data_IF_059576274393
#
_entry.id   IF_059576274393
#
_cell.length_a   1.000
_cell.length_b   1.000
_cell.length_c   1.000
_cell.angle_alpha   90.00
_cell.angle_beta   90.00
_cell.angle_gamma   90.00
#
_symmetry.space_group_name_H-M   'P 1'
#
loop_
_entity.id
_entity.type
_entity.pdbx_description
1 polymer ?
#
# COMPACT_ATOMS: atom_id res chain seq x y z
N UNK A 1 -13.65 -24.78 1.94
CA UNK A 1 -13.04 -24.24 3.52
C UNK A 1 -11.45 -25.09 2.37
N UNK A 2 -10.21 -24.34 2.17
CA UNK A 2 -9.41 -24.82 1.95
C UNK A 2 -8.35 -25.63 2.79
N UNK A 3 -8.13 -26.80 2.78
CA UNK A 3 -7.52 -28.03 3.45
C UNK A 3 -6.00 -27.49 3.84
N UNK A 4 -5.67 -26.94 2.46
CA UNK A 4 -3.80 -26.46 2.18
C UNK A 4 -3.85 -25.07 1.28
N UNK A 5 -3.16 -24.57 1.88
CA UNK A 5 -2.94 -23.08 0.50
C UNK A 5 -1.45 -22.80 0.62
N UNK A 6 -0.51 -22.56 0.04
CA UNK A 6 0.36 -21.94 -0.53
C UNK A 6 0.48 -20.62 -0.15
N UNK A 7 1.65 -19.76 0.55
CA UNK A 7 1.70 -18.40 0.41
C UNK A 7 3.57 -18.32 -0.05
N UNK A 8 3.08 -17.27 -1.04
CA UNK A 8 3.63 -17.19 -2.55
C UNK A 8 4.54 -15.76 -1.92
N UNK A 9 4.85 -15.51 -0.83
CA UNK A 9 5.57 -14.08 -0.61
C UNK A 9 6.53 -14.76 0.66
N UNK A 10 7.29 -13.57 1.42
CA UNK A 10 8.42 -13.93 2.64
C UNK A 10 8.12 -12.97 3.19
N UNK A 11 9.07 -13.37 4.83
CA UNK A 11 8.89 -12.06 5.94
C UNK A 11 8.06 -11.50 6.45
N UNK A 12 7.33 -10.86 7.35
CA UNK A 12 6.47 -10.46 7.80
C UNK A 12 5.15 -10.61 7.51
N UNK A 13 5.11 -10.84 5.92
CA UNK A 13 3.67 -11.00 5.36
C UNK A 13 3.52 -12.32 5.19
N UNK A 14 4.48 -13.05 4.65
CA UNK A 14 4.02 -14.43 4.82
C UNK A 14 3.75 -15.16 6.24
N UNK A 15 4.18 -14.93 7.49
CA UNK A 15 4.04 -14.85 8.44
C UNK A 15 3.68 -14.46 8.74
N UNK A 16 2.22 -12.99 8.60
CA UNK A 16 0.66 -12.80 9.00
C UNK A 16 0.08 -13.66 7.92
N UNK A 17 0.48 -14.34 6.81
CA UNK A 17 -0.85 -15.18 6.12
C UNK A 17 -0.78 -16.39 7.15
N UNK A 18 -0.04 -16.87 7.65
CA UNK A 18 0.10 -17.89 8.54
C UNK A 18 -0.17 -18.59 9.44
N UNK A 19 -0.49 -17.67 9.99
CA UNK A 19 -1.15 -16.77 11.52
C UNK A 19 -2.26 -17.33 11.35
N UNK A 20 -3.24 -16.07 10.52
CA UNK A 20 -4.78 -15.96 9.74
C UNK A 20 -4.95 -17.88 9.57
N UNK A 21 -3.95 -18.17 8.53
CA UNK A 21 -4.15 -19.65 8.63
C UNK A 21 -4.26 -21.01 9.19
N UNK A 22 -3.77 -20.83 10.08
CA UNK A 22 -3.23 -22.02 10.56
C UNK A 22 -4.57 -21.80 11.93
N UNK A 23 -5.35 -20.50 12.47
CA UNK A 23 -5.95 -20.08 13.47
C UNK A 23 -7.14 -20.81 12.50
N UNK A 24 -7.70 -20.77 11.18
CA UNK A 24 -8.53 -21.41 11.02
C UNK A 24 -8.65 -22.97 10.91
N UNK A 25 -7.44 -23.63 10.95
CA UNK A 25 -7.17 -24.95 11.00
C UNK A 25 -6.50 -25.54 9.52
N UNK A 26 -6.52 -24.25 8.52
CA UNK A 26 -5.91 -24.87 7.55
C UNK A 26 -3.80 -24.92 7.13
N UNK A 27 -3.51 -25.89 6.17
CA UNK A 27 -2.66 -26.40 6.09
C UNK A 27 -1.72 -25.33 5.33
N UNK A 28 -0.37 -24.81 5.37
CA UNK A 28 0.36 -23.59 5.14
C UNK A 28 1.40 -24.05 4.75
N UNK A 29 1.93 -24.08 3.16
CA UNK A 29 3.16 -24.02 2.81
C UNK A 29 3.98 -22.85 2.18
N UNK A 30 5.02 -22.63 2.79
CA UNK A 30 5.70 -21.43 2.84
C UNK A 30 6.83 -21.88 1.62
N UNK A 31 6.93 -20.71 0.40
CA UNK A 31 8.06 -20.89 -0.38
C UNK A 31 9.15 -20.10 0.15
N UNK A 32 10.61 -20.23 -0.44
CA UNK A 32 11.53 -19.52 -0.19
C UNK A 32 12.45 -20.07 -1.16
N UNK A 33 13.53 -18.74 -1.42
CA UNK A 33 14.94 -18.84 -1.95
C UNK A 33 15.72 -19.36 -0.99
N UNK A 34 16.73 -19.72 -1.81
CA UNK A 34 18.26 -20.56 -0.84
C UNK A 34 18.28 -19.21 0.13
N UNK A 35 18.58 -18.18 0.01
CA UNK A 35 18.61 -16.78 1.28
C UNK A 35 18.14 -17.40 2.15
N UNK A 36 16.41 -17.08 2.28
CA UNK A 36 15.40 -17.79 3.02
C UNK A 36 15.07 -18.69 3.54
N UNK A 37 15.93 -19.40 3.52
CA UNK A 37 16.23 -21.14 3.97
C UNK A 37 15.57 -20.76 5.84
N UNK A 38 16.30 -20.15 6.28
CA UNK A 38 16.09 -19.88 7.58
C UNK A 38 15.18 -19.05 8.24
N UNK A 39 14.72 -18.22 7.54
CA UNK A 39 13.41 -17.55 7.49
C UNK A 39 12.56 -17.86 8.77
N UNK A 40 11.56 -17.03 9.49
CA UNK A 40 10.93 -17.15 10.00
C UNK A 40 9.43 -18.15 9.41
N UNK A 41 8.75 -17.38 8.57
CA UNK A 41 7.92 -17.80 7.61
C UNK A 41 8.02 -19.50 7.40
N UNK A 42 9.74 -19.80 6.85
CA UNK A 42 9.92 -21.27 7.10
C UNK A 42 9.89 -22.36 7.57
N UNK A 43 10.22 -21.32 8.72
CA UNK A 43 10.03 -22.07 10.47
C UNK A 43 8.63 -22.24 11.14
N UNK A 44 7.69 -21.86 10.42
CA UNK A 44 6.53 -21.56 11.51
C UNK A 44 5.13 -22.06 9.92
N UNK A 45 5.47 -22.46 8.60
CA UNK A 45 5.15 -23.08 8.44
C UNK A 45 4.81 -24.47 8.39
N UNK A 46 3.97 -25.29 8.17
CA UNK A 46 3.79 -26.98 8.01
C UNK A 46 4.50 -27.44 7.25
N UNK A 47 4.86 -26.88 5.41
CA UNK A 47 5.35 -27.57 4.76
C UNK A 47 6.19 -25.88 4.04
N UNK A 48 7.01 -26.41 3.69
CA UNK A 48 8.16 -25.27 2.96
C UNK A 48 9.03 -25.94 1.52
N UNK A 49 8.62 -24.78 0.40
CA UNK A 49 9.54 -25.00 -0.48
C UNK A 49 10.46 -24.48 -1.33
N UNK A 50 12.22 -25.19 -1.36
CA UNK A 50 12.64 -24.22 -2.22
C UNK A 50 12.32 -23.70 -3.38
N UNK A 51 12.07 -22.20 -4.05
CA UNK A 51 11.73 -22.47 -5.36
C UNK A 51 12.86 -21.50 -6.17
N UNK A 52 13.87 -21.64 -5.30
CA UNK A 52 15.24 -21.20 -6.74
C UNK A 52 16.15 -20.06 -5.43
N UNK A 53 17.12 -19.45 -6.20
CA UNK A 53 18.54 -18.86 -5.91
C UNK A 53 17.91 -17.70 -5.00
N UNK A 54 18.61 -17.10 -4.60
CA UNK A 54 18.04 -15.55 -3.60
C UNK A 54 17.84 -14.14 -4.96
N UNK A 55 17.60 -14.53 -5.88
CA UNK A 55 17.28 -13.15 -6.31
C UNK A 55 15.93 -13.46 -6.81
N UNK A 56 14.81 -12.30 -6.89
CA UNK A 56 13.55 -12.77 -6.91
C UNK A 56 12.91 -13.03 -8.16
N UNK A 57 14.07 -12.57 -9.18
CA UNK A 57 13.10 -12.96 -10.77
C UNK A 57 13.09 -14.64 -10.88
N UNK A 58 14.70 -15.41 -10.24
CA UNK A 58 14.83 -16.63 -10.30
C UNK A 58 13.94 -17.55 -9.18
N UNK A 59 13.30 -16.95 -8.57
CA UNK A 59 13.02 -17.17 -7.17
C UNK A 59 11.01 -17.06 -7.00
N UNK A 60 10.27 -15.51 -5.94
CA UNK A 60 9.32 -15.29 -6.10
C UNK A 60 8.55 -14.72 -7.21
N UNK A 61 9.51 -14.63 -8.10
CA UNK A 61 8.71 -13.85 -9.32
C UNK A 61 8.75 -14.97 -10.47
N UNK A 62 9.38 -16.13 -10.29
CA UNK A 62 8.99 -17.72 -11.05
C UNK A 62 7.81 -17.80 -11.10
N UNK A 63 6.89 -17.74 -11.49
CA UNK A 63 5.45 -18.60 -11.76
C UNK A 63 6.06 -19.76 -11.80
N UNK A 64 6.20 -20.57 -12.74
CA UNK A 64 6.75 -22.17 -12.75
C UNK A 64 6.94 -22.27 -11.61
N UNK A 65 8.07 -21.82 -10.94
CA UNK A 65 8.54 -22.48 -9.81
C UNK A 65 7.51 -22.46 -8.17
N UNK A 66 6.38 -21.43 -8.40
CA UNK A 66 5.57 -21.38 -7.76
C UNK A 66 4.28 -22.56 -8.05
N UNK A 67 3.99 -22.67 -9.37
CA UNK A 67 2.79 -23.35 -9.70
C UNK A 67 3.24 -25.24 -9.40
N UNK A 68 4.49 -25.36 -9.42
CA UNK A 68 5.23 -26.70 -9.20
C UNK A 68 5.04 -26.64 -7.81
N UNK A 69 5.68 -26.28 -6.77
CA UNK A 69 5.24 -25.79 -5.29
C UNK A 69 4.05 -26.05 -4.89
N UNK A 70 3.03 -25.73 -5.59
CA UNK A 70 1.43 -26.00 -5.81
C UNK A 70 1.21 -27.34 -5.99
N UNK A 71 1.68 -28.13 -6.46
CA UNK A 71 1.88 -29.28 -7.14
C UNK A 71 1.82 -30.42 -6.63
N UNK A 72 3.48 -29.92 -6.34
CA UNK A 72 4.16 -30.82 -5.75
C UNK A 72 3.50 -31.23 -4.50
N UNK A 73 3.13 -30.36 -3.64
CA UNK A 73 2.62 -30.16 -1.78
C UNK A 73 1.02 -29.90 -1.85
N UNK A 74 0.64 -30.60 -3.16
CA UNK A 74 -1.04 -30.27 -3.39
C UNK A 74 -2.11 -29.33 -2.49
N UNK A 75 -1.47 -28.43 -2.30
CA UNK A 75 -2.11 -26.59 -2.21
C UNK A 75 -2.97 -26.45 -3.29
N UNK A 76 -4.31 -26.51 -2.38
CA UNK A 76 -5.72 -25.66 -3.28
C UNK A 76 -5.69 -24.15 -3.84
N UNK A 77 -5.09 -23.66 -3.15
CA UNK A 77 -4.79 -22.03 -3.15
C UNK A 77 -3.66 -21.11 -2.78
N UNK A 78 -3.29 -20.54 -3.36
CA UNK A 78 -2.30 -19.37 -3.58
C UNK A 78 -2.38 -17.77 -2.58
N UNK A 79 -1.85 -17.48 -1.67
CA UNK A 79 -2.09 -16.40 -0.84
C UNK A 79 -0.42 -15.43 -1.46
N UNK A 80 -0.62 -14.50 -2.36
CA UNK A 80 0.12 -13.60 -2.59
C UNK A 80 0.66 -12.82 -1.82
N UNK A 81 -0.12 -12.14 -0.31
CA UNK A 81 0.64 -11.24 0.24
C UNK A 81 0.50 -9.86 -0.46
N UNK A 82 1.25 -9.36 -0.34
CA UNK A 82 1.62 -8.02 -1.22
C UNK A 82 2.73 -7.90 -1.57
N UNK A 83 3.27 -6.86 -2.59
CA UNK A 83 4.42 -6.98 -4.06
C UNK A 83 4.27 -8.13 -4.46
N UNK A 84 5.87 -8.54 -4.96
CA UNK A 84 5.60 -9.35 -5.76
C UNK A 84 4.95 -10.25 -7.32
N UNK A 85 3.89 -10.84 -6.95
CA UNK A 85 3.20 -11.43 -8.22
C UNK A 85 1.54 -11.12 -7.56
N UNK A 86 1.91 -10.35 -6.67
CA UNK A 86 0.09 -9.95 -5.92
C UNK A 86 -0.50 -9.32 -7.15
N UNK A 87 -0.22 -8.45 -8.04
CA UNK A 87 -0.71 -7.86 -8.95
C UNK A 87 -0.54 -8.38 -10.32
N UNK A 88 -0.03 -9.75 -10.41
CA UNK A 88 0.49 -9.72 -11.67
C UNK A 88 -1.24 -10.74 -12.69
N UNK A 89 -1.91 -10.04 -13.25
CA UNK A 89 -3.04 -10.68 -14.15
C UNK A 89 -2.62 -12.36 -14.65
N UNK A 90 -1.68 -12.09 -15.19
CA UNK A 90 -0.75 -13.36 -15.71
C UNK A 90 -0.48 -14.41 -14.78
N UNK A 91 -0.39 -13.94 -13.98
CA UNK A 91 -0.02 -14.62 -12.59
C UNK A 91 -1.38 -15.53 -12.19
N UNK A 92 -2.13 -14.85 -11.96
CA UNK A 92 -3.87 -15.26 -11.93
C UNK A 92 -4.28 -15.69 -12.77
N UNK A 93 -4.14 -15.74 -14.20
CA UNK A 93 -4.85 -16.55 -14.80
C UNK A 93 -4.17 -17.75 -14.53
N UNK A 94 -2.77 -17.83 -14.84
CA UNK A 94 -2.48 -19.13 -14.76
C UNK A 94 -2.43 -20.28 -13.56
N UNK A 95 -3.01 -19.67 -12.55
CA UNK A 95 -2.87 -20.24 -10.86
C UNK A 95 -4.20 -20.66 -11.62
N UNK A 96 -5.42 -20.24 -11.98
CA UNK A 96 -6.57 -20.11 -12.52
C UNK A 96 -6.67 -21.70 -13.71
N UNK A 97 -5.92 -21.32 -14.23
CA UNK A 97 -5.95 -22.37 -15.68
C UNK A 97 -5.04 -23.74 -15.00
N UNK A 98 -4.39 -23.71 -13.73
CA UNK A 98 -4.28 -24.94 -13.20
C UNK A 98 -5.56 -25.22 -12.39
N UNK A 99 -6.44 -24.83 -12.38
CA UNK A 99 -7.57 -25.24 -11.10
C UNK A 99 -7.10 -25.15 -10.19
N UNK A 100 -6.07 -24.58 -9.71
CA UNK A 100 -5.36 -23.40 -8.17
C UNK A 100 -6.52 -21.96 -7.75
N UNK A 101 -7.29 -22.03 -6.66
CA UNK A 101 -7.69 -20.95 -6.08
C UNK A 101 -6.67 -19.39 -6.50
N UNK A 102 -6.54 -18.39 -6.42
CA UNK A 102 -5.87 -17.29 -6.27
C UNK A 102 -6.39 -16.25 -4.93
N UNK A 103 -6.00 -16.02 -3.85
CA UNK A 103 -6.50 -15.66 -2.84
C UNK A 103 -6.31 -14.03 -2.87
N UNK A 104 -7.42 -13.49 -4.03
CA UNK A 104 -7.32 -12.15 -4.78
C UNK A 104 -8.64 -11.95 -5.14
N UNK A 105 -8.43 -10.67 -6.07
CA UNK A 105 -9.34 -10.12 -7.20
C UNK A 105 -8.56 -11.57 -8.48
N UNK A 106 -9.93 -11.06 -8.95
CA UNK A 106 -9.54 -11.75 -10.90
C UNK A 106 -8.89 -11.08 -11.31
N UNK A 107 -7.78 -11.60 -12.70
CA UNK A 107 -6.92 -11.44 -13.52
C UNK A 107 -7.60 -9.99 -14.41
N UNK A 108 -8.77 -9.70 -14.70
CA UNK A 108 -9.37 -9.30 -14.89
C UNK A 108 -9.51 -7.70 -14.09
N UNK A 109 -9.99 -7.35 -12.73
CA UNK A 109 -9.78 -6.71 -11.73
C UNK A 109 -8.10 -6.23 -11.80
N UNK A 110 -7.18 -6.60 -11.47
CA UNK A 110 -5.89 -6.64 -11.70
C UNK A 110 -5.39 -5.93 -13.33
N UNK A 111 -6.14 -6.22 -14.31
CA UNK A 111 -5.40 -5.70 -15.46
C UNK A 111 -6.57 -4.63 -15.72
N UNK A 112 -7.81 -4.31 -15.05
CA UNK A 112 -8.30 -3.01 -15.30
C UNK A 112 -7.67 -2.12 -14.08
N UNK A 113 -7.12 -2.41 -13.26
CA UNK A 113 -6.82 -1.51 -12.05
C UNK A 113 -5.93 -1.44 -12.11
N UNK A 114 -4.67 -2.13 -12.66
CA UNK A 114 -3.26 -1.68 -13.09
C UNK A 114 -2.76 -0.47 -14.26
N UNK A 115 -3.75 -0.76 -15.46
CA UNK A 115 -3.61 0.66 -16.30
C UNK A 115 -3.84 1.46 -15.81
N UNK A 116 -3.30 2.92 -15.95
CA UNK A 116 -3.66 3.90 -15.25
C UNK A 116 -4.93 4.71 -15.49
N UNK A 117 -4.80 4.31 -17.19
CA UNK A 117 -6.01 5.62 -17.82
C UNK A 117 -7.30 4.25 -17.87
N UNK A 118 -7.11 3.41 -17.86
CA UNK A 118 -8.66 2.25 -18.01
C UNK A 118 -8.96 2.55 -16.34
N UNK A 119 -8.09 2.25 -15.45
CA UNK A 119 -8.84 2.61 -13.87
C UNK A 119 -9.07 3.95 -13.81
N UNK A 120 -8.58 5.18 -14.10
CA UNK A 120 -9.17 6.34 -13.73
C UNK A 120 -10.66 6.57 -14.58
N UNK A 121 -10.73 6.40 -15.75
CA UNK A 121 -11.71 6.00 -16.53
C UNK A 121 -13.03 5.24 -15.82
N UNK A 122 -12.37 3.94 -15.50
CA UNK A 122 -13.51 3.25 -14.75
C UNK A 122 -13.89 3.62 -13.71
N UNK A 123 -12.70 4.31 -12.77
CA UNK A 123 -13.50 4.79 -11.33
C UNK A 123 -14.12 6.20 -11.59
N UNK A 124 -14.18 7.07 -12.70
CA UNK A 124 -14.73 8.30 -12.95
C UNK A 124 -16.09 7.70 -13.50
N UNK A 125 -16.08 6.54 -14.11
CA UNK A 125 -17.77 6.18 -14.74
C UNK A 125 -18.24 5.46 -13.53
N UNK A 126 -17.58 5.33 -12.66
CA UNK A 126 -18.31 4.42 -11.07
C UNK A 126 -18.95 5.99 -10.21
N UNK A 127 -18.31 6.61 -10.75
CA UNK A 127 -18.57 7.79 -9.63
C UNK A 127 -17.70 8.31 -8.21
N UNK A 128 -16.44 7.51 -8.71
CA UNK A 128 -15.07 7.82 -7.70
C UNK A 128 -14.77 9.42 -8.18
N UNK A 129 -14.35 10.46 -7.14
CA UNK A 129 -14.05 11.56 -7.40
C UNK A 129 -12.56 11.74 -7.98
N UNK A 130 -12.54 12.15 -9.60
CA UNK A 130 -11.19 12.13 -10.03
C UNK A 130 -10.46 13.49 -10.05
N UNK A 131 -9.14 13.65 -10.33
CA UNK A 131 -8.57 14.93 -10.33
C UNK A 131 -9.36 15.99 -11.71
N UNK A 132 -9.87 17.40 -11.20
CA UNK A 132 -10.62 17.59 -12.80
C UNK A 132 -9.28 17.84 -13.97
N UNK A 133 -9.54 17.79 -15.01
CA UNK A 133 -8.25 18.01 -16.07
C UNK A 133 -9.36 17.82 -17.83
N UNK A 134 -8.10 17.82 -18.37
CA UNK A 134 -8.31 17.47 -19.92
C UNK A 134 -9.17 15.91 -20.06
N UNK A 135 -9.97 15.99 -21.08
CA UNK A 135 -10.63 14.52 -21.48
C UNK A 135 -9.99 14.38 -22.31
N UNK A 136 -8.12 13.49 -22.04
CA UNK A 136 -7.35 13.35 -23.30
C UNK A 136 -6.28 14.85 -23.58
N UNK A 137 -5.57 13.58 -24.46
CA UNK A 137 -4.37 14.91 -25.05
C UNK A 137 -5.04 16.59 -25.21
N UNK A 138 -3.92 17.39 -25.36
CA UNK A 138 -4.56 18.70 -25.54
C UNK A 138 -3.74 19.15 -26.48
N UNK A 139 -4.31 19.29 -27.74
CA UNK A 139 -4.03 19.84 -28.81
C UNK A 139 -3.06 20.78 -28.92
N UNK A 140 -3.55 22.33 -28.42
CA UNK A 140 -2.74 23.28 -28.83
C UNK A 140 -2.83 24.41 -27.31
N UNK A 141 -2.24 25.43 -27.53
CA UNK A 141 -2.07 26.28 -26.52
C UNK A 141 -3.34 26.76 -26.14
N UNK A 142 -4.14 27.23 -26.66
CA UNK A 142 -5.95 27.93 -26.86
C UNK A 142 -6.77 27.12 -26.07
N UNK A 143 -6.89 25.32 -26.46
CA UNK A 143 -7.29 24.46 -25.58
C UNK A 143 -6.70 24.44 -24.40
N UNK A 144 -5.19 24.28 -24.30
CA UNK A 144 -4.73 24.25 -22.76
C UNK A 144 -5.22 25.37 -22.03
N UNK A 145 -4.94 26.64 -22.14
CA UNK A 145 -5.58 27.96 -21.44
C UNK A 145 -7.14 27.77 -21.31
N UNK A 146 -8.02 27.41 -21.90
CA UNK A 146 -9.35 27.02 -21.62
C UNK A 146 -9.86 26.39 -20.64
N UNK A 147 -8.83 25.21 -20.87
CA UNK A 147 -8.99 24.14 -19.64
C UNK A 147 -8.59 24.73 -18.47
N UNK A 148 -7.19 25.29 -18.17
CA UNK A 148 -7.03 25.70 -16.96
C UNK A 148 -7.75 27.43 -16.57
N UNK A 149 -8.52 27.95 -17.38
CA UNK A 149 -9.11 28.75 -16.92
C UNK A 149 -10.87 27.99 -16.40
N UNK A 150 -11.15 27.37 -16.65
CA UNK A 150 -12.10 26.58 -16.67
C UNK A 150 -11.97 25.98 -15.37
N UNK A 151 -10.51 24.71 -14.85
CA UNK A 151 -10.41 24.27 -13.83
C UNK A 151 -9.90 24.82 -12.65
N UNK A 152 -9.28 26.14 -12.75
CA UNK A 152 -8.89 27.11 -12.28
C UNK A 152 -7.45 26.51 -12.01
N UNK A 153 -6.88 27.68 -11.71
CA UNK A 153 -5.04 27.89 -11.88
C UNK A 153 -4.66 27.47 -9.62
N UNK A 154 -3.68 27.13 -9.77
CA UNK A 154 -2.62 26.22 -10.45
C UNK A 154 -2.94 25.01 -11.13
N UNK A 155 -2.27 24.72 -12.37
CA UNK A 155 -2.69 23.17 -13.25
C UNK A 155 -1.31 23.42 -13.34
N UNK A 156 -1.20 21.40 -13.80
CA UNK A 156 0.10 20.50 -14.21
C UNK A 156 -0.24 20.16 -15.10
N UNK A 157 0.71 20.50 -16.13
CA UNK A 157 0.44 19.96 -17.37
C UNK A 157 2.06 18.63 -17.62
N UNK A 158 1.42 17.93 -17.89
CA UNK A 158 2.20 16.09 -18.07
C UNK A 158 2.27 15.53 -19.39
N UNK A 159 3.60 15.29 -19.72
CA UNK A 159 3.64 14.36 -20.97
C UNK A 159 2.71 12.69 -21.07
N UNK A 160 1.63 12.74 -21.73
CA UNK A 160 0.87 11.45 -21.53
C UNK A 160 1.93 10.24 -22.06
N UNK A 161 3.32 10.04 -21.95
CA UNK A 161 4.01 9.12 -22.04
C UNK A 161 5.01 9.27 -20.77
N UNK A 162 4.88 10.58 -20.10
CA UNK A 162 6.20 10.48 -18.90
C UNK A 162 5.52 9.97 -17.51
N UNK A 163 7.13 9.87 -16.79
CA UNK A 163 7.10 9.22 -15.31
C UNK A 163 8.08 9.92 -15.21
N UNK A 164 8.25 9.48 -13.36
CA UNK A 164 9.42 9.69 -12.64
C UNK A 164 9.46 11.74 -12.75
N UNK A 165 8.51 12.07 -12.66
CA UNK A 165 8.85 14.19 -13.02
C UNK A 165 9.43 14.43 -13.71
N UNK A 166 9.33 13.76 -15.03
CA UNK A 166 10.05 14.77 -16.30
C UNK A 166 8.85 14.30 -17.16
N UNK A 167 8.57 15.74 -17.78
CA UNK A 167 8.00 16.05 -18.63
C UNK A 167 6.28 16.32 -17.96
N UNK A 168 6.54 17.38 -16.92
CA UNK A 168 5.23 17.52 -16.01
C UNK A 168 6.03 19.51 -15.83
N UNK A 169 5.03 19.92 -15.92
CA UNK A 169 5.57 21.55 -15.44
C UNK A 169 3.55 22.18 -14.98
N UNK A 170 4.61 23.00 -13.88
CA UNK A 170 2.87 23.69 -13.40
C UNK A 170 3.35 24.99 -13.50
N UNK A 171 2.16 25.60 -14.43
CA UNK A 171 1.41 26.65 -14.42
C UNK A 171 0.44 27.26 -13.10
N UNK A 172 1.22 28.24 -12.68
CA UNK A 172 0.76 29.19 -11.48
C UNK A 172 -0.65 30.17 -11.83
N UNK A 173 -0.59 30.53 -13.11
CA UNK A 173 -1.44 31.56 -13.55
C UNK A 173 -1.45 30.82 -15.09
N UNK A 174 -2.58 32.10 -15.84
CA UNK A 174 -2.82 31.90 -17.31
C UNK A 174 -1.78 32.37 -17.89
N UNK A 175 -0.74 33.70 -17.19
CA UNK A 175 0.39 34.49 -17.82
C UNK A 175 1.24 33.21 -17.90
N UNK A 176 1.76 31.85 -17.23
CA UNK A 176 2.38 31.18 -17.65
C UNK A 176 2.12 29.75 -18.40
N UNK A 177 1.05 29.50 -18.32
CA UNK A 177 0.36 28.64 -19.19
C UNK A 177 0.99 28.54 -20.38
N UNK A 178 1.30 29.36 -21.28
CA UNK A 178 2.24 28.83 -22.58
C UNK A 178 4.09 28.25 -22.29
N UNK A 179 3.93 28.96 -21.54
CA UNK A 179 6.22 28.44 -20.59
C UNK A 179 5.52 27.31 -20.45
N UNK A 180 5.07 26.66 -19.83
CA UNK A 180 4.51 25.48 -19.36
C UNK A 180 4.04 24.80 -20.43
N UNK A 181 3.24 25.15 -21.02
CA UNK A 181 2.64 23.81 -22.09
C UNK A 181 3.88 23.47 -22.78
N UNK A 182 4.31 24.45 -23.57
CA UNK A 182 6.01 24.26 -24.69
C UNK A 182 6.72 23.84 -23.68
N UNK A 183 7.31 23.71 -22.75
CA UNK A 183 8.43 22.97 -22.14
C UNK A 183 7.88 21.54 -21.77
N UNK A 184 6.22 21.53 -21.43
CA UNK A 184 6.20 19.83 -20.78
C UNK A 184 6.16 19.34 -22.67
N UNK A 185 6.05 19.68 -23.81
CA UNK A 185 5.47 18.99 -25.18
C UNK A 185 7.06 18.86 -25.48
N UNK A 186 8.14 19.98 -25.32
CA UNK A 186 9.23 19.55 -25.66
C UNK A 186 10.24 18.68 -24.70
N UNK A 187 10.04 18.21 -23.68
CA UNK A 187 10.79 17.55 -22.81
C UNK A 187 9.87 16.25 -22.85
N UNK A 188 8.52 16.38 -23.12
CA UNK A 188 7.81 15.06 -23.50
C UNK A 188 8.49 14.14 -24.92
N UNK A 189 8.75 14.75 -25.97
CA UNK A 189 9.49 14.60 -27.14
C UNK A 189 10.71 14.15 -27.08
N UNK A 190 11.61 14.84 -26.60
CA UNK A 190 12.93 15.26 -26.04
C UNK A 190 13.30 13.40 -25.51
N UNK A 191 12.08 13.09 -24.12
CA UNK A 191 12.34 11.97 -23.42
C UNK A 191 12.09 10.86 -23.79
N UNK A 192 10.97 10.85 -24.35
CA UNK A 192 9.63 9.78 -24.47
C UNK A 192 9.30 9.36 -25.89
N UNK A 193 10.03 10.77 -26.82
CA UNK A 193 9.48 10.52 -28.41
C UNK A 193 8.20 10.89 -28.73
N UNK A 194 7.42 11.06 -27.50
CA UNK A 194 5.97 11.79 -27.39
C UNK A 194 5.59 13.52 -26.99
N UNK A 195 5.09 13.97 -27.68
CA UNK A 195 4.67 15.59 -27.41
C UNK A 195 3.45 15.75 -27.20
N UNK A 196 2.59 14.29 -27.06
CA UNK A 196 1.14 15.05 -26.43
C UNK A 196 1.23 15.12 -24.72
N UNK A 197 0.63 16.16 -24.68
CA UNK A 197 0.34 16.08 -23.14
C UNK A 197 -0.84 16.42 -22.67
N UNK A 198 -1.18 16.56 -21.51
CA UNK A 198 -2.93 16.75 -20.49
C UNK A 198 -2.73 17.04 -20.05
N UNK A 199 -3.65 17.81 -18.99
CA UNK A 199 -3.76 18.90 -18.14
C UNK A 199 -4.82 18.24 -17.17
N UNK A 200 -3.88 18.83 -15.61
CA UNK A 200 -4.85 18.28 -14.41
C UNK A 200 -4.85 19.56 -13.71
N UNK A 201 -5.55 19.77 -12.42
CA UNK A 201 -5.62 19.88 -11.22
C UNK A 201 -4.02 19.78 -10.42
N UNK A 202 -3.30 21.18 -10.11
CA UNK A 202 -2.46 20.97 -9.47
C UNK A 202 -2.62 21.26 -7.87
N UNK A 203 -2.44 20.37 -7.20
CA UNK A 203 -2.32 20.28 -5.71
C UNK A 203 -1.25 20.83 -4.95
N UNK A 204 -1.65 21.39 -4.20
CA UNK A 204 -0.24 22.46 -3.31
C UNK A 204 0.25 21.94 -2.26
N UNK A 205 -0.69 21.41 -1.27
CA UNK A 205 -0.61 20.57 -0.12
C UNK A 205 -1.19 18.92 -0.09
N UNK A 206 -1.58 18.16 -0.50
CA UNK A 206 -2.35 17.21 -0.27
C UNK A 206 -2.08 16.42 0.38
N UNK A 207 -2.78 15.80 1.23
CA UNK A 207 -2.67 14.40 1.76
C UNK A 207 -2.68 13.31 1.11
N UNK A 208 -2.23 12.23 1.27
CA UNK A 208 -2.20 10.78 0.97
C UNK A 208 -3.28 10.12 1.86
N UNK A 209 -4.83 9.96 1.65
CA UNK A 209 -5.52 9.21 1.97
C UNK A 209 -5.87 8.22 1.28
N UNK A 210 -6.54 6.88 1.78
CA UNK A 210 -6.50 5.90 1.22
C UNK A 210 -8.02 4.84 1.90
N UNK A 211 -8.39 4.72 1.13
CA UNK A 211 -9.99 3.94 1.51
C UNK A 211 -9.61 2.14 1.50
N UNK A 212 -9.86 1.33 2.67
CA UNK A 212 -10.04 0.31 2.34
C UNK A 212 -11.29 -0.46 1.79
N UNK A 213 -11.56 -0.85 1.50
CA UNK A 213 -12.72 -1.91 0.18
C UNK A 213 -12.55 -3.12 0.48
N UNK A 214 -13.32 -4.24 0.85
CA UNK A 214 -13.48 -5.36 0.58
C UNK A 214 -14.59 -5.83 0.09
N UNK A 215 -14.40 -6.88 -0.82
CA UNK A 215 -15.58 -7.13 -1.80
C UNK A 215 -15.76 -8.42 -1.96
N UNK A 216 -17.07 -9.21 -1.73
CA UNK A 216 -17.29 -10.98 -1.85
C UNK A 216 -17.35 -11.36 -3.30
N UNK A 217 -17.39 -10.59 -4.65
CA UNK A 217 -17.09 -10.95 -5.73
C UNK A 217 -18.51 -11.04 -6.42
N UNK A 218 -19.45 -10.86 -5.82
CA UNK A 218 -21.10 -11.13 -5.55
C UNK A 218 -22.53 -10.13 -5.75
N UNK A 219 -21.33 -8.74 -6.04
CA UNK A 219 -21.94 -7.33 -5.53
C UNK A 219 -22.58 -7.09 -4.42
N UNK A 220 -21.41 -7.21 -3.06
CA UNK A 220 -21.39 -6.94 -1.94
C UNK A 220 -20.35 -6.06 -1.77
N UNK A 221 -20.24 -5.38 -0.97
CA UNK A 221 -18.99 -4.54 -0.56
C UNK A 221 -18.86 -4.08 0.47
N UNK A 222 -18.01 -3.83 1.24
CA UNK A 222 -17.95 -2.22 2.22
C UNK A 222 -16.55 -1.72 2.03
N UNK A 223 -16.76 -0.70 2.71
CA UNK A 223 -15.28 0.14 3.42
C UNK A 223 -15.05 0.06 4.63
N UNK A 224 -14.27 0.11 5.39
CA UNK A 224 -13.35 0.02 6.30
C UNK A 224 -12.41 1.26 7.07
N UNK A 225 -13.41 2.54 6.45
CA UNK A 225 -12.54 3.65 7.08
C UNK A 225 -11.61 3.93 5.96
N UNK A 226 -10.73 4.50 6.13
CA UNK A 226 -9.55 5.62 5.54
C UNK A 226 -8.10 5.70 6.80
N UNK A 227 -7.37 5.21 5.99
CA UNK A 227 -5.72 5.78 6.05
C UNK A 227 -5.15 7.14 5.65
N UNK A 228 -4.60 7.69 6.53
CA UNK A 228 -3.80 9.12 6.30
C UNK A 228 -2.22 8.24 5.95
N UNK A 229 -1.62 8.51 5.00
CA UNK A 229 -0.67 8.16 4.36
C UNK A 229 0.57 8.96 4.22
N UNK A 230 0.37 10.37 4.34
CA UNK A 230 1.28 11.38 4.05
C UNK A 230 2.51 11.39 4.69
N UNK A 231 2.70 10.85 5.40
CA UNK A 231 4.34 10.85 5.91
C UNK A 231 4.73 10.07 4.81
N UNK A 232 5.37 10.40 3.55
CA UNK A 232 6.07 9.46 2.57
C UNK A 232 7.84 10.32 2.69
N UNK A 233 9.01 8.93 2.25
CA UNK A 233 9.85 9.55 1.65
C UNK A 233 9.94 8.78 0.51
N UNK A 234 10.02 9.99 -0.70
CA UNK A 234 9.91 9.38 -1.92
C UNK A 234 9.07 8.08 -2.66
N UNK A 235 7.86 8.71 -2.19
CA UNK A 235 6.33 7.93 -2.63
C UNK A 235 6.77 6.70 -1.55
N UNK A 236 7.70 6.59 -0.84
CA UNK A 236 7.06 5.56 0.44
C UNK A 236 6.67 6.30 1.67
N UNK A 237 5.57 4.90 1.81
CA UNK A 237 5.08 5.52 3.18
C UNK A 237 5.85 5.08 4.44
N UNK A 238 6.14 5.70 5.21
CA UNK A 238 6.84 5.42 6.53
C UNK A 238 6.27 5.35 7.54
N UNK A 239 4.57 6.34 8.38
CA UNK A 239 4.48 6.29 9.13
C UNK A 239 2.71 6.33 8.57
N UNK A 240 1.93 5.77 8.70
CA UNK A 240 0.75 5.96 8.97
C UNK A 240 -0.69 5.66 9.99
N UNK A 241 -1.21 6.08 9.53
CA UNK A 241 -2.69 6.14 10.98
C UNK A 241 -4.11 6.07 10.12
N UNK A 242 -4.86 5.67 11.36
CA UNK A 242 -6.42 5.30 11.11
C UNK A 242 -7.19 5.88 12.47
N UNK A 243 -8.49 6.42 12.65
CA UNK A 243 -8.81 7.11 11.17
C UNK A 243 -7.49 8.30 10.91
N UNK A 244 -8.05 9.16 9.66
CA UNK A 244 -7.04 9.81 9.26
C UNK A 244 -6.77 11.53 10.38
N UNK A 245 -6.38 12.55 10.53
CA UNK A 245 -6.39 13.37 11.82
C UNK A 245 -7.69 14.28 11.50
N UNK A 246 -7.08 14.66 10.05
CA UNK A 246 -7.98 15.56 9.10
C UNK A 246 -9.12 15.23 8.35
N UNK A 247 -9.66 14.08 8.13
CA UNK A 247 -10.89 13.22 7.74
C UNK A 247 -11.71 13.72 8.91
N UNK A 248 -13.27 14.55 8.42
CA UNK A 248 -14.42 14.08 9.24
C UNK A 248 -14.94 13.13 9.13
N UNK A 249 -16.30 12.96 10.00
CA UNK A 249 -16.89 11.60 10.09
C UNK A 249 -17.60 11.63 8.72
N UNK A 250 -17.82 12.75 8.32
CA UNK A 250 -19.01 13.34 6.91
C UNK A 250 -18.36 12.91 5.82
N UNK A 251 -17.11 13.21 5.57
CA UNK A 251 -16.35 12.92 4.36
C UNK A 251 -16.09 11.53 4.70
N UNK A 252 -15.61 11.02 5.13
CA UNK A 252 -15.29 9.29 5.66
C UNK A 252 -16.45 8.75 5.09
N UNK A 253 -17.88 8.93 5.87
CA UNK A 253 -19.19 8.01 5.50
C UNK A 253 -19.24 8.61 3.66
N UNK A 254 -19.03 9.65 3.32
CA UNK A 254 -19.58 10.30 1.77
C UNK A 254 -18.35 9.41 1.25
N UNK A 255 -17.21 9.52 1.41
CA UNK A 255 -16.20 8.81 0.26
C UNK A 255 -16.15 7.57 0.24
N UNK A 256 -15.95 6.94 1.38
CA UNK A 256 -16.27 5.32 1.88
C UNK A 256 -17.36 4.42 1.12
N UNK A 257 -18.56 5.25 1.18
CA UNK A 257 -19.69 4.95 0.83
C UNK A 257 -19.56 4.69 -0.90
N UNK A 258 -19.13 5.98 -1.49
CA UNK A 258 -18.73 5.94 -3.13
C UNK A 258 -18.03 4.77 -3.05
N UNK A 259 -16.50 4.44 -2.43
CA UNK A 259 -15.60 3.52 -2.66
C UNK A 259 -16.34 2.01 -2.93
N UNK A 260 -17.37 1.73 -1.70
CA UNK A 260 -18.18 0.29 -1.78
C UNK A 260 -18.81 0.33 -2.70
N UNK A 261 -19.79 1.25 -3.35
CA UNK A 261 -20.52 1.36 -4.32
C UNK A 261 -19.63 1.02 -5.34
N UNK A 262 -18.80 1.82 -5.67
CA UNK A 262 -18.08 1.35 -6.74
C UNK A 262 -17.43 0.16 -7.35
N UNK A 263 -16.52 -0.88 -6.39
CA UNK A 263 -16.05 -1.70 -5.87
C UNK A 263 -17.06 -2.97 -6.22
N UNK A 264 -18.38 -2.51 -5.71
CA UNK A 264 -19.42 -3.62 -5.66
C UNK A 264 -20.02 -3.52 -6.83
N UNK A 265 -20.23 -2.36 -7.87
CA UNK A 265 -20.82 -2.59 -9.13
C UNK A 265 -19.84 -3.17 -9.73
N UNK A 266 -18.77 -3.73 -9.94
CA UNK A 266 -17.78 -4.46 -10.64
C UNK A 266 -17.60 -5.77 -10.55
N UNK A 267 -18.12 -6.19 -8.85
CA UNK A 267 -17.78 -7.35 -8.19
C UNK A 267 -16.96 -7.81 -8.16
N UNK A 268 -15.79 -7.01 -7.48
CA UNK A 268 -14.60 -6.91 -6.97
C UNK A 268 -14.85 -7.81 -5.99
N UNK A 269 -13.24 -8.76 -5.93
CA UNK A 269 -13.37 -9.94 -4.55
C UNK A 269 -11.83 -9.40 -3.96
N UNK A 270 -12.15 -9.79 -2.73
CA UNK A 270 -11.17 -9.66 -1.93
C UNK A 270 -11.07 -8.20 -1.36
N UNK A 271 -9.63 -8.02 -0.63
CA UNK A 271 -9.01 -7.04 -0.19
C UNK A 271 -8.91 -6.02 -1.51
N UNK A 272 -9.03 -4.76 -1.37
CA UNK A 272 -8.82 -3.05 -2.05
C UNK A 272 -8.45 -2.30 -1.38
N UNK A 273 -7.44 -1.57 -2.03
CA UNK A 273 -7.42 -0.34 -1.87
C UNK A 273 -7.51 0.97 -2.57
N UNK A 274 -8.47 2.15 -2.07
CA UNK A 274 -8.34 3.09 -3.58
C UNK A 274 -7.62 4.33 -2.94
N UNK A 275 -6.75 4.58 -3.52
CA UNK A 275 -5.85 5.82 -2.87
C UNK A 275 -6.51 7.01 -3.84
N UNK A 276 -6.34 8.38 -2.65
CA UNK A 276 -6.39 9.45 -3.15
C UNK A 276 -5.73 10.42 -2.83
N UNK A 277 -5.48 11.63 -3.52
CA UNK A 277 -4.93 12.75 -2.96
C UNK A 277 -6.25 13.74 -2.57
N UNK A 278 -5.82 14.64 -1.23
CA UNK A 278 -6.94 14.69 -0.65
C UNK A 278 -6.46 16.47 -0.46
N UNK A 279 -7.49 17.03 -0.51
CA UNK A 279 -6.85 18.84 -0.27
C UNK A 279 -8.57 19.58 -0.12
N UNK A 280 -8.56 20.08 0.96
CA UNK A 280 -9.69 21.24 0.87
C UNK A 280 -10.91 20.95 1.21
N UNK A 281 -11.12 19.80 1.88
CA UNK A 281 -12.48 18.49 1.86
C UNK A 281 -12.68 17.64 0.59
N UNK A 282 -11.90 17.63 -0.42
CA UNK A 282 -11.64 17.05 -1.49
C UNK A 282 -10.83 15.83 -1.94
N UNK A 283 -11.46 14.96 -2.46
CA UNK A 283 -10.99 13.72 -2.44
C UNK A 283 -10.74 13.53 -4.14
N UNK A 284 -9.24 12.91 -4.97
CA UNK A 284 -8.86 12.95 -6.13
C UNK A 284 -8.36 11.55 -6.15
N UNK A 285 -9.00 10.41 -6.75
CA UNK A 285 -8.39 9.38 -7.16
C UNK A 285 -7.03 9.44 -8.22
N UNK A 286 -6.31 8.15 -6.90
CA UNK A 286 -4.64 8.44 -7.55
C UNK A 286 -4.95 7.16 -8.45
N UNK A 287 -5.19 5.91 -7.73
CA UNK A 287 -5.39 4.45 -7.93
C UNK A 287 -5.57 3.69 -7.46
N UNK A 288 -5.96 2.17 -7.63
CA UNK A 288 -6.55 1.24 -6.85
C UNK A 288 -5.56 -0.04 -7.09
N UNK A 289 -4.82 -0.42 -5.33
CA UNK A 289 -4.43 -1.58 -5.20
C UNK A 289 -5.27 -2.38 -5.20
N UNK A 290 -5.13 -3.46 -5.82
CA UNK A 290 -5.72 -5.16 -6.05
C UNK A 290 -5.62 -6.03 -5.16
N UNK A 291 -4.71 -5.32 -3.64
CA UNK A 291 -4.13 -6.78 -3.13
C UNK A 291 -4.85 -5.86 -1.54
N UNK A 292 -3.70 -6.66 -0.72
CA UNK A 292 -3.82 -6.01 0.45
C UNK A 292 -2.20 -5.46 0.48
N UNK A 293 -2.48 -4.23 1.73
CA UNK A 293 -1.58 -3.37 1.98
C UNK A 293 -1.12 -3.15 2.85
N UNK A 294 0.42 -2.95 3.13
CA UNK A 294 1.67 -3.22 3.84
C UNK A 294 0.87 -2.59 5.64
N UNK A 295 0.18 -1.20 5.37
CA UNK A 295 -0.40 -0.34 6.22
C UNK A 295 -2.01 -1.37 6.63
N UNK A 296 -2.25 -2.15 5.93
CA UNK A 296 -3.68 -2.68 6.47
C UNK A 296 -4.00 -3.16 8.17
N UNK A 297 -2.92 -3.24 9.30
CA UNK A 297 -2.89 -3.74 10.20
C UNK A 297 -3.73 -2.41 11.14
N UNK A 298 -3.43 -1.15 10.29
CA UNK A 298 -4.28 0.15 11.28
C UNK A 298 -5.52 -0.34 11.11
N UNK A 299 -6.51 -0.37 9.82
CA UNK A 299 -7.33 -0.56 9.70
C UNK A 299 -7.99 -1.74 10.41
N UNK A 300 -7.12 -2.78 10.84
CA UNK A 300 -7.62 -4.24 11.33
C UNK A 300 -7.80 -3.89 12.96
N UNK A 301 -7.11 -2.84 13.53
CA UNK A 301 -7.35 -2.69 15.25
C UNK A 301 -8.25 -1.81 15.46
N UNK A 302 -8.69 -0.75 14.48
CA UNK A 302 -9.73 0.28 14.59
C UNK A 302 -11.37 -0.93 14.40
N UNK A 303 -10.84 -1.81 13.48
CA UNK A 303 -12.52 -2.02 12.97
C UNK A 303 -12.56 -3.59 14.12
N UNK A 304 -11.62 -4.04 14.73
CA UNK A 304 -11.33 -5.30 15.09
C UNK A 304 -11.65 -6.50 14.37
N UNK A 305 -11.17 -6.32 13.07
CA UNK A 305 -11.36 -7.30 12.00
C UNK A 305 -10.21 -8.15 11.21
N UNK A 306 -10.32 -8.97 10.70
CA UNK A 306 -8.67 -10.08 10.47
C UNK A 306 -9.00 -9.73 8.61
N UNK A 307 -8.37 -8.89 8.19
CA UNK A 307 -8.60 -9.11 6.31
C UNK A 307 -7.71 -10.20 6.02
N UNK A 308 -6.96 -10.75 6.32
CA UNK A 308 -6.22 -11.97 5.72
C UNK A 308 -7.44 -13.08 5.84
N UNK A 309 -7.75 -13.45 6.99
CA UNK A 309 -9.09 -14.45 7.39
C UNK A 309 -9.90 -14.26 6.45
N UNK A 310 -10.60 -13.01 6.18
CA UNK A 310 -11.57 -12.27 5.20
C UNK A 310 -10.86 -12.70 3.30
N UNK A 311 -10.08 -12.36 3.57
CA UNK A 311 -9.44 -12.99 1.91
C UNK A 311 -9.84 -14.33 1.86
N UNK A 312 -9.50 -15.28 2.73
CA UNK A 312 -9.42 -16.70 2.95
C UNK A 312 -10.07 -17.12 2.70
N UNK A 313 -11.52 -16.69 3.63
CA UNK A 313 -12.77 -16.85 3.62
C UNK A 313 -13.60 -16.74 2.39
N UNK A 314 -13.14 -15.79 1.50
CA UNK A 314 -14.15 -15.29 0.29
C UNK A 314 -13.50 -16.18 -0.80
N UNK A 315 -12.06 -16.35 -1.39
CA UNK A 315 -11.67 -17.27 -1.74
C UNK A 315 -12.61 -18.23 -1.99
N UNK A 316 -12.39 -18.98 -0.77
CA UNK A 316 -13.60 -20.11 -0.60
C UNK A 316 -14.59 -20.54 -0.92
N UNK A 317 -15.25 -19.31 -1.32
CA UNK A 317 -16.88 -19.08 -1.37
C UNK A 317 -17.45 -18.84 -0.27
N UNK A 318 -17.39 -18.55 0.59
CA UNK A 318 -17.80 -18.39 1.74
C UNK A 318 -18.32 -17.27 2.09
N UNK A 319 -19.22 -16.68 2.86
CA UNK A 319 -19.33 -15.22 2.54
C UNK A 319 -18.68 -14.27 3.88
N UNK A 320 -18.42 -12.88 3.40
CA UNK A 320 -18.09 -11.96 4.60
C UNK A 320 -18.48 -12.26 6.02
N UNK A 321 -17.67 -12.06 6.88
CA UNK A 321 -18.36 -12.24 8.51
C UNK A 321 -18.79 -10.70 9.16
N UNK A 322 -18.68 -10.06 8.19
CA UNK A 322 -19.13 -8.97 8.78
C UNK A 322 -19.96 -7.76 7.37
N UNK A 323 -21.10 -6.84 7.47
CA UNK A 323 -21.70 -5.87 7.48
C UNK A 323 -21.43 -4.46 7.34
N UNK A 324 -21.44 -3.81 6.38
CA UNK A 324 -21.21 -2.00 6.85
C UNK A 324 -21.59 -1.68 8.06
N UNK A 325 -22.84 -2.43 8.39
CA UNK A 325 -23.37 -1.58 9.57
C UNK A 325 -22.73 -2.11 11.14
N UNK A 326 -21.73 -3.28 10.90
CA UNK A 326 -21.46 -3.79 11.91
C UNK A 326 -19.81 -2.92 12.40
N UNK A 327 -19.37 -2.11 11.46
CA UNK A 327 -18.12 -1.64 11.02
C UNK A 327 -17.97 -0.79 11.77
N UNK A 328 -17.50 -0.19 13.01
CA UNK A 328 -17.38 0.73 13.76
C UNK A 328 -16.19 1.05 14.27
N UNK A 329 -15.43 2.30 13.57
CA UNK A 329 -14.48 2.67 14.96
C UNK A 329 -14.31 2.45 16.01
N UNK A 330 -13.34 2.36 16.45
CA UNK A 330 -12.93 2.25 17.93
C UNK A 330 -11.51 2.85 17.69
N UNK A 331 -11.08 3.72 18.63
CA UNK A 331 -10.00 4.18 18.76
C UNK A 331 -9.54 4.90 17.98
N UNK A 332 -7.65 5.07 17.74
CA UNK A 332 -7.05 5.34 17.02
C UNK A 332 -5.71 4.34 16.65
N UNK A 333 -5.46 3.99 15.36
CA UNK A 333 -4.21 3.28 15.21
C UNK A 333 -3.11 4.15 14.36
N UNK A 334 -1.77 3.56 14.61
CA UNK A 334 -0.84 4.06 14.55
C UNK A 334 0.44 2.84 14.10
N UNK A 335 0.60 2.90 12.50
CA UNK A 335 1.95 2.21 12.01
C UNK A 335 3.37 2.68 11.77
N UNK A 336 4.16 2.61 12.17
CA UNK A 336 5.69 2.95 11.52
C UNK A 336 6.25 1.34 11.07
N UNK A 337 6.54 1.96 10.29
CA UNK A 337 7.43 0.89 9.53
C UNK A 337 9.09 1.01 9.69
N UNK A 338 9.72 -0.17 10.38
CA UNK A 338 10.83 -0.56 10.70
C UNK A 338 12.21 -1.17 9.70
N UNK A 339 12.56 -0.34 8.93
CA UNK A 339 13.48 -0.73 7.93
C UNK A 339 15.14 -0.68 8.53
N UNK A 340 15.57 -2.09 8.47
CA UNK A 340 17.16 -2.25 8.03
C UNK A 340 17.60 -0.91 7.17
N UNK A 341 18.06 0.25 7.89
CA UNK A 341 18.43 1.95 7.50
C UNK A 341 19.48 2.12 7.81
N UNK A 342 20.32 3.04 7.19
CA UNK A 342 21.13 3.73 8.02
C UNK A 342 21.00 5.26 7.48
N UNK A 343 20.85 5.97 8.72
CA UNK A 343 20.35 7.14 8.59
C UNK A 343 21.63 7.91 8.21
N UNK A 344 21.65 9.24 7.85
CA UNK A 344 20.55 9.96 7.07
C UNK A 344 20.04 10.07 5.81
N UNK A 345 21.41 8.85 5.09
CA UNK A 345 21.08 8.53 3.90
C UNK A 345 19.82 7.61 3.66
N UNK A 346 19.45 6.83 4.33
CA UNK A 346 18.59 5.96 4.28
C UNK A 346 19.30 4.81 3.21
N UNK A 347 20.79 4.38 3.57
CA UNK A 347 21.19 3.06 2.91
C UNK A 347 20.72 1.62 3.24
N UNK A 348 20.36 0.75 2.70
CA UNK A 348 19.97 -0.31 3.09
C UNK A 348 21.53 -1.40 4.35
N UNK A 349 21.25 -1.39 5.59
CA UNK A 349 21.78 -1.96 6.11
C UNK A 349 21.50 -3.81 6.42
N UNK A 350 21.38 -4.67 5.15
CA UNK A 350 21.56 -6.03 5.75
C UNK A 350 22.77 -6.41 6.52
N UNK A 351 22.19 -7.38 7.65
CA UNK A 351 23.09 -8.02 8.72
C UNK A 351 22.33 -8.89 9.50
N UNK A 352 23.25 -9.49 10.65
CA UNK A 352 22.97 -10.05 11.62
C UNK A 352 22.12 -9.21 12.67
N UNK A 353 21.01 -9.90 12.68
CA UNK A 353 20.60 -9.56 14.34
C UNK A 353 21.18 -10.04 15.55
N UNK A 354 21.88 -9.48 16.04
CA UNK A 354 22.11 -10.24 17.11
C UNK A 354 21.43 -10.15 18.68
N UNK A 355 20.01 -9.09 18.92
CA UNK A 355 19.28 -9.30 19.60
C UNK A 355 18.10 -8.74 19.12
N UNK A 356 17.39 -9.39 19.09
CA UNK A 356 15.64 -8.96 18.92
C UNK A 356 14.75 -8.73 20.16
N UNK A 357 13.73 -7.82 20.66
CA UNK A 357 13.08 -7.43 21.39
C UNK A 357 11.64 -7.28 21.24
N UNK A 358 10.68 -7.19 20.89
CA UNK A 358 9.28 -6.72 20.31
C UNK A 358 8.61 -6.24 21.61
N UNK A 359 8.15 -4.70 21.43
CA UNK A 359 7.44 -4.11 22.52
C UNK A 359 6.16 -4.70 22.40
N UNK A 360 5.58 -4.83 23.69
CA UNK A 360 4.47 -5.48 24.31
C UNK A 360 3.70 -4.46 24.89
N UNK A 361 2.39 -5.53 25.60
CA UNK A 361 1.56 -4.39 26.37
C UNK A 361 0.37 -4.13 25.28
N UNK A 362 -1.04 -3.51 26.52
CA UNK A 362 -1.72 -3.58 25.66
C UNK A 362 -1.92 -2.61 24.12
N UNK A 363 -2.71 -3.17 23.51
CA UNK A 363 -2.98 -1.95 22.33
C UNK A 363 -1.30 -2.23 21.11
N UNK A 364 -0.43 -3.24 21.24
CA UNK A 364 0.81 -2.67 20.63
C UNK A 364 0.73 -4.30 20.15
N UNK A 365 1.29 -3.92 19.26
CA UNK A 365 1.22 -5.16 17.71
C UNK A 365 2.89 -5.00 17.31
N UNK A 366 3.31 -6.15 17.04
CA UNK A 366 4.97 -5.89 16.39
C UNK A 366 4.61 -7.13 15.26
N UNK A 367 4.50 -6.68 14.02
CA UNK A 367 4.89 -7.55 12.75
C UNK A 367 5.75 -7.62 12.06
N UNK A 368 6.22 -8.86 12.21
CA UNK A 368 8.51 -8.87 11.74
C UNK A 368 8.27 -10.49 11.79
N UNK A 369 9.35 -10.54 10.78
CA UNK A 369 9.85 -12.35 10.76
C UNK A 369 12.04 -12.30 11.56
N UNK A 370 11.82 -11.49 11.97
CA UNK A 370 12.59 -10.77 13.02
C UNK A 370 13.34 -12.28 14.20
N UNK A 371 14.55 -13.08 14.27
CA UNK A 371 14.32 -13.52 15.60
C UNK A 371 16.07 -12.95 16.25
N UNK A 372 16.71 -13.60 17.53
CA UNK A 372 17.99 -13.75 17.58
C UNK A 372 18.65 -14.83 16.31
N UNK A 373 19.88 -14.13 16.18
CA UNK A 373 20.86 -14.64 14.68
C UNK A 373 20.22 -14.90 13.70
N UNK A 374 18.97 -14.20 12.99
CA UNK A 374 18.38 -14.01 12.02
C UNK A 374 19.24 -13.50 11.24
N UNK A 375 19.69 -13.58 10.10
CA UNK A 375 20.53 -12.60 9.30
C UNK A 375 19.47 -11.91 8.06
N UNK A 376 19.68 -10.67 7.60
CA UNK A 376 19.17 -10.04 6.79
C UNK A 376 19.58 -10.37 5.13
N UNK A 377 19.03 -10.92 4.55
CA UNK A 377 19.16 -11.13 3.21
C UNK A 377 19.54 -9.36 2.38
N UNK A 378 20.59 -9.72 1.57
CA UNK A 378 20.69 -8.54 0.92
C UNK A 378 20.26 -8.08 -0.31
N UNK A 379 19.25 -9.06 -1.07
CA UNK A 379 18.40 -9.10 -1.73
C UNK A 379 17.09 -8.73 -2.16
N UNK A 380 16.30 -8.54 -1.18
CA UNK A 380 15.08 -8.24 -1.07
C UNK A 380 14.74 -6.79 -0.21
N UNK A 381 13.77 -6.21 -0.52
CA UNK A 381 13.33 -4.79 0.68
C UNK A 381 13.76 -4.52 2.08
N UNK A 382 14.19 -3.60 2.35
CA UNK A 382 14.98 -2.96 3.58
C UNK A 382 13.96 -3.48 5.09
N UNK A 383 12.41 -3.33 4.52
CA UNK A 383 11.56 -3.55 5.62
C UNK A 383 11.66 -5.03 6.65
N UNK A 384 11.80 -4.60 7.74
CA UNK A 384 12.18 -5.95 9.06
C UNK A 384 10.82 -6.20 9.94
N UNK A 385 10.31 -5.10 10.01
CA UNK A 385 8.92 -5.53 10.82
C UNK A 385 8.04 -3.69 11.07
N UNK A 386 7.05 -4.29 11.17
CA UNK A 386 5.88 -2.81 11.37
C UNK A 386 5.55 -3.19 12.88
N UNK A 387 6.10 -1.79 13.40
CA UNK A 387 5.16 -2.03 14.90
C UNK A 387 3.74 -0.52 14.86
N UNK A 388 2.90 -1.43 15.28
CA UNK A 388 1.15 -0.80 15.14
C UNK A 388 0.74 -0.62 16.88
N UNK A 389 0.49 0.31 16.96
CA UNK A 389 0.09 0.67 17.94
C UNK A 389 -1.78 1.54 18.09
N UNK A 390 -2.41 0.70 18.86
CA UNK A 390 -3.99 1.10 19.23
C UNK A 390 -4.72 1.39 20.30
N UNK A 391 -4.97 2.91 20.60
CA UNK A 391 -5.06 3.69 21.58
C UNK A 391 -6.65 4.37 21.59
N UNK A 392 -7.47 4.49 22.78
CA UNK A 392 -8.78 5.45 22.57
C UNK A 392 -8.64 6.56 21.89
N UNK A 393 -7.96 7.18 21.57
CA UNK A 393 -7.44 8.30 20.95
C UNK A 393 -6.45 8.75 20.07
N UNK A 394 -6.20 9.66 19.20
CA UNK A 394 -4.56 9.75 18.81
C UNK A 394 -3.75 10.11 19.62
N UNK A 395 -4.01 11.31 20.75
CA UNK A 395 -2.46 11.49 21.49
C UNK A 395 -2.32 10.17 22.60
N UNK A 396 -2.87 9.38 22.82
CA UNK A 396 -2.73 8.29 23.37
C UNK A 396 -2.02 7.59 22.75
N UNK A 397 -2.73 6.97 21.30
CA UNK A 397 -1.89 6.22 19.70
C UNK A 397 -0.23 6.74 20.09
N UNK A 398 -0.36 8.15 20.09
CA UNK A 398 1.33 8.73 19.95
C UNK A 398 2.22 8.07 21.51
N UNK A 399 1.64 8.64 22.43
CA UNK A 399 2.49 8.31 23.58
C UNK A 399 2.78 6.44 23.49
N UNK A 400 1.20 5.94 23.43
CA UNK A 400 1.97 4.51 23.35
C UNK A 400 2.90 4.30 21.77
N UNK A 401 2.97 4.57 20.96
CA UNK A 401 3.74 4.58 19.90
C UNK A 401 5.22 4.64 20.54
N UNK A 402 5.19 6.07 21.51
CA UNK A 402 6.69 6.16 21.99
C UNK A 402 7.22 5.54 23.06
N UNK A 403 6.50 4.64 24.09
CA UNK A 403 6.94 3.94 24.50
C UNK A 403 7.06 2.97 24.01
N UNK A 404 6.24 1.97 23.20
CA UNK A 404 6.64 1.05 21.94
C UNK A 404 7.80 0.84 21.67
N UNK A 405 8.36 2.15 20.83
CA UNK A 405 9.47 2.28 20.10
C UNK A 405 11.39 2.64 21.66
N UNK A 406 10.81 3.23 22.33
CA UNK A 406 11.79 2.84 23.39
C UNK A 406 12.00 1.60 24.00
N UNK A 407 10.81 0.93 23.98
CA UNK A 407 10.65 -0.55 23.75
C UNK A 407 11.68 -1.63 23.35
N UNK A 408 11.32 -1.19 21.67
CA UNK A 408 12.06 -2.02 21.13
C UNK A 408 13.55 -2.27 20.94
N UNK A 409 13.95 -3.67 20.88
CA UNK A 409 15.43 -3.80 20.54
C UNK A 409 15.48 -4.21 18.99
N UNK A 410 16.75 -3.63 18.26
CA UNK A 410 16.72 -4.47 17.49
C UNK A 410 18.21 -3.91 17.31
N UNK A 411 19.13 -5.10 17.59
CA UNK A 411 21.00 -4.86 17.72
C UNK A 411 21.36 -5.40 16.46
N UNK A 412 22.02 -5.45 16.06
CA UNK A 412 23.19 -5.84 14.87
C UNK A 412 23.48 -5.42 13.76
N UNK A 413 22.14 -4.12 13.12
CA UNK A 413 22.41 -3.54 11.97
C UNK A 413 21.22 -2.10 12.84
N UNK A 414 21.80 -1.19 11.75
CA UNK A 414 20.88 0.43 11.81
C UNK A 414 19.44 0.42 11.33
N UNK A 415 18.80 0.86 12.10
CA UNK A 415 17.16 0.96 12.02
C UNK A 415 16.88 2.18 11.62
N UNK A 416 15.44 2.37 11.26
CA UNK A 416 14.82 3.28 11.05
C UNK A 416 14.22 4.21 12.24
N UNK A 417 14.06 3.31 13.66
CA UNK A 417 13.75 3.29 14.71
C UNK A 417 14.29 5.24 14.72
N UNK A 418 15.01 5.32 15.04
CA UNK A 418 15.42 7.12 15.43
C UNK A 418 15.16 8.26 14.75
N UNK A 419 15.02 7.66 13.47
CA UNK A 419 13.38 8.53 13.24
C UNK A 419 12.45 8.90 13.51
N UNK A 420 11.48 7.90 13.68
CA UNK A 420 10.13 7.76 14.58
C UNK A 420 10.64 8.31 16.30
N UNK A 421 11.67 7.95 16.89
CA UNK A 421 12.04 9.01 17.65
C UNK A 421 11.57 10.54 17.34
N UNK A 422 12.15 11.26 16.37
CA UNK A 422 12.42 12.55 16.26
C UNK A 422 10.99 12.99 15.60
N UNK A 423 10.40 12.63 14.88
CA UNK A 423 9.25 12.44 14.70
C UNK A 423 8.21 12.94 15.60
N UNK A 424 8.13 12.03 16.42
CA UNK A 424 7.67 11.75 17.49
C UNK A 424 7.39 13.47 18.24
N UNK A 425 8.46 13.76 18.84
CA UNK A 425 8.97 15.53 19.05
C UNK A 425 8.63 16.41 18.01
N UNK A 426 8.14 16.27 16.96
CA UNK A 426 7.71 17.06 16.60
C UNK A 426 6.50 17.80 16.14
N UNK A 427 6.00 19.44 16.36
CA UNK A 427 4.34 19.57 16.93
C UNK A 427 3.51 18.97 15.52
N UNK A 428 4.12 19.76 14.72
CA UNK A 428 3.10 18.93 13.01
C UNK A 428 2.98 17.40 13.36
N UNK A 429 3.19 17.33 13.56
CA UNK A 429 3.33 15.76 13.85
C UNK A 429 2.10 15.39 15.15
N UNK A 430 2.43 15.80 16.08
CA UNK A 430 1.81 15.84 16.96
C UNK A 430 0.37 16.53 16.88
N UNK A 431 0.20 17.34 16.49
CA UNK A 431 -0.86 17.92 15.57
C UNK A 431 -1.84 16.89 14.77
N UNK A 432 -0.91 16.48 14.07
CA UNK A 432 -1.45 15.82 12.39
C UNK A 432 -1.27 16.99 11.33
N UNK A 433 -0.91 17.76 11.45
CA UNK A 433 -0.58 18.96 10.29
C UNK A 433 0.59 18.65 9.91
N UNK A 434 0.37 18.09 8.86
CA UNK A 434 1.57 17.67 7.81
C UNK A 434 0.86 17.39 6.27
N UNK A 435 1.72 16.97 5.28
CA UNK A 435 0.90 17.33 4.17
C UNK A 435 2.58 15.60 3.58
N UNK A 436 1.85 14.86 2.22
CA UNK A 436 2.74 14.51 1.15
C UNK A 436 4.35 14.87 1.18
N UNK A 437 4.62 16.44 1.40
CA UNK A 437 5.90 17.39 0.89
C UNK A 437 6.27 17.51 2.40
N UNK A 438 5.62 17.14 3.61
CA UNK A 438 6.18 17.96 4.74
C UNK A 438 7.63 16.97 5.00
N UNK A 439 7.57 15.44 5.35
CA UNK A 439 8.29 14.59 5.72
C UNK A 439 9.94 14.93 5.16
N UNK A 440 10.11 15.39 4.04
CA UNK A 440 11.01 15.53 2.79
C UNK A 440 11.75 16.97 3.33
N UNK A 441 10.90 17.74 3.33
CA UNK A 441 11.25 19.23 3.91
C UNK A 441 11.90 19.00 5.78
N UNK A 442 11.20 18.17 6.27
CA UNK A 442 11.64 17.99 7.53
C UNK A 442 12.87 17.22 7.81
N UNK A 443 13.25 16.33 6.51
CA UNK A 443 14.06 15.36 6.94
C UNK A 443 15.94 16.38 6.09
N UNK A 444 15.38 17.05 5.26
CA UNK A 444 16.50 18.13 4.63
C UNK A 444 16.67 19.11 5.81
N UNK A 445 15.88 19.84 6.43
CA UNK A 445 16.36 20.64 8.17
C UNK A 445 16.86 20.13 8.84
N UNK A 446 16.14 18.70 9.97
CA UNK A 446 16.56 18.19 10.56
C UNK A 446 17.72 16.97 10.44
N UNK A 447 17.81 16.53 9.79
CA UNK A 447 19.27 15.28 9.65
C UNK A 447 19.99 15.46 8.76
N UNK A 448 20.40 16.28 8.10
CA UNK A 448 21.17 16.58 6.67
C UNK A 448 21.39 17.80 7.03
N UNK A 449 20.82 19.04 8.14
CA UNK A 449 21.42 20.34 8.08
C UNK A 449 23.05 20.19 9.11
#
# INVERSE_FOLDING_TARGET
>A
MFDKILIANRGEIALRVIRAAREMGIHTVAVHSTADADAMHVRMADESVCIGPPASTDSYLSIPAIIAACEVTGAQAIHPGYGFLSENATFVQIVEDHGLTFIGPTAEHIRVMGDKITAKDTMKQLGVPCVPGSEGGVANLAEAKRIGDEIGYPVIIKATAGGGGKGMKVAQSAAEMERAFQTARAEGKSNFGNDEVYIEKYLTTPRHIEIQVFGDGKGRAVHLGERDCSLQRRHQKVFEEAPGPSITQEERDRIGKICADAVARINYTGAGTIEFLYENGEFYFIEMNTRLQVEHPVTEAIFGVDLVRQQIRVAAGLDMEFQQDDLKINGHAIEVRINAEKLPEFSPRPGRITQFHAPGGLGVRMDSALYDGYSIPPYYDSLIGKLIVHAADRPAALARLNRALGELIVDGVDTTVPLFHALLQDADVQSGDYNIHWLEHWLETNLRG
#
